data_IF_632625419847
#
_entry.id   IF_632625419847
#
_cell.length_a   1.000
_cell.length_b   1.000
_cell.length_c   1.000
_cell.angle_alpha   90.00
_cell.angle_beta   90.00
_cell.angle_gamma   90.00
#
_symmetry.space_group_name_H-M   'P 1'
#
loop_
_entity.id
_entity.type
_entity.pdbx_description
1 polymer ?
#
# COMPACT_ATOMS: atom_id res chain seq x y z
N UNK A 1 11.08 10.39 -21.58
CA UNK A 1 10.04 9.76 -21.96
C UNK A 1 9.24 8.75 -20.83
N UNK A 2 8.17 8.86 -21.28
CA UNK A 2 7.92 7.96 -19.47
C UNK A 2 6.58 8.32 -18.88
N UNK A 3 6.08 9.18 -18.97
CA UNK A 3 4.82 10.26 -18.14
C UNK A 3 3.82 8.53 -18.23
N UNK A 4 3.60 8.39 -19.00
CA UNK A 4 2.31 7.29 -19.22
C UNK A 4 2.68 5.87 -17.94
N UNK A 5 3.88 5.68 -18.93
CA UNK A 5 4.52 4.43 -17.79
C UNK A 5 4.46 4.28 -16.00
N UNK A 6 4.78 5.76 -16.36
CA UNK A 6 4.92 5.62 -14.48
C UNK A 6 3.40 6.13 -13.60
N UNK A 7 2.89 6.66 -14.67
CA UNK A 7 1.64 6.57 -14.05
C UNK A 7 0.89 5.40 -13.86
N UNK A 8 1.03 4.42 -14.99
CA UNK A 8 0.54 2.99 -15.00
C UNK A 8 0.95 2.03 -14.00
N UNK A 9 2.38 2.06 -13.73
CA UNK A 9 2.97 1.63 -12.32
C UNK A 9 2.56 2.00 -11.06
N UNK A 10 2.17 3.50 -10.99
CA UNK A 10 1.34 3.73 -9.44
C UNK A 10 -0.05 2.87 -9.56
N UNK A 11 -0.63 3.31 -10.93
CA UNK A 11 -2.02 2.74 -10.68
C UNK A 11 -2.11 0.77 -10.15
N UNK A 12 -1.43 0.56 -10.96
CA UNK A 12 -0.99 -1.11 -10.89
C UNK A 12 -0.52 -1.42 -8.92
N UNK A 13 -0.04 -0.77 -8.85
CA UNK A 13 0.36 -1.23 -7.38
C UNK A 13 -0.40 -0.65 -6.29
N UNK A 14 -1.30 0.34 -6.27
CA UNK A 14 -2.04 0.85 -5.81
C UNK A 14 -3.39 -0.04 -5.86
N UNK A 15 -3.58 -0.74 -7.01
CA UNK A 15 -4.75 -1.48 -7.21
C UNK A 15 -4.36 -3.08 -6.44
N UNK A 16 -3.12 -3.33 -7.18
CA UNK A 16 -2.76 -4.67 -6.10
C UNK A 16 -2.81 -4.94 -4.56
N UNK A 17 -2.31 -3.59 -3.95
CA UNK A 17 -2.01 -2.89 -2.89
C UNK A 17 -3.45 -3.28 -1.99
N UNK A 18 -4.36 -2.59 -2.73
CA UNK A 18 -5.72 -2.38 -2.35
C UNK A 18 -6.37 -3.74 -2.20
N UNK A 19 -6.55 -4.96 -3.06
CA UNK A 19 -6.55 -6.04 -3.16
C UNK A 19 -6.14 -6.81 -1.70
N UNK A 20 -4.76 -6.64 -1.79
CA UNK A 20 -4.13 -7.51 -0.64
C UNK A 20 -4.64 -6.93 0.75
N UNK A 21 -4.80 -5.84 1.04
CA UNK A 21 -5.59 -5.12 1.46
C UNK A 21 -7.16 -5.80 2.21
N UNK A 22 -7.41 -5.84 1.36
CA UNK A 22 -9.04 -6.86 1.76
C UNK A 22 -8.90 -8.23 1.86
N UNK A 23 -7.96 -8.67 1.03
CA UNK A 23 -7.76 -10.20 1.65
C UNK A 23 -7.37 -10.08 2.59
N UNK A 24 -6.38 -9.31 3.27
CA UNK A 24 -6.18 -9.54 4.62
C UNK A 24 -6.81 -9.55 5.90
N UNK A 25 -7.60 -8.48 5.61
CA UNK A 25 -9.09 -8.03 6.56
C UNK A 25 -9.73 -9.26 6.23
N UNK A 26 -10.12 -9.73 5.15
CA UNK A 26 -10.70 -10.86 5.32
C UNK A 26 -10.15 -12.04 5.71
N UNK A 27 -9.17 -12.23 6.28
CA UNK A 27 -8.37 -13.20 6.76
C UNK A 27 -8.54 -13.18 8.36
N UNK A 28 -8.16 -12.17 8.62
CA UNK A 28 -8.53 -11.12 9.94
C UNK A 28 -9.55 -11.64 10.72
N UNK A 29 -10.60 -11.48 9.82
CA UNK A 29 -12.20 -11.83 10.28
C UNK A 29 -12.40 -13.18 10.62
N UNK A 30 -11.92 -13.81 9.68
CA UNK A 30 -11.79 -15.83 9.39
C UNK A 30 -10.39 -16.16 10.89
N UNK A 31 -9.57 -15.43 11.37
CA UNK A 31 -9.38 -15.92 12.68
C UNK A 31 -10.16 -15.45 13.92
N UNK A 32 -10.96 -14.29 13.56
CA UNK A 32 -11.96 -14.21 14.79
C UNK A 32 -13.01 -15.36 15.22
N UNK A 33 -13.42 -15.90 14.61
CA UNK A 33 -14.19 -17.21 13.99
C UNK A 33 -13.42 -18.82 14.70
N UNK A 34 -12.03 -18.55 14.99
CA UNK A 34 -11.29 -19.97 15.50
C UNK A 34 -11.34 -19.97 16.97
N UNK A 35 -12.59 -21.20 17.66
CA UNK A 35 -11.96 -21.58 18.54
C UNK A 35 -10.75 -21.65 19.24
N UNK A 36 -9.54 -21.72 18.66
CA UNK A 36 -8.50 -22.61 19.20
C UNK A 36 -7.43 -21.06 19.15
N UNK A 37 -7.30 -20.65 20.61
CA UNK A 37 -5.75 -19.63 20.58
C UNK A 37 -4.99 -19.44 19.67
N UNK A 38 -4.45 -20.88 20.12
CA UNK A 38 -3.20 -20.78 18.82
C UNK A 38 -3.44 -20.50 17.37
N UNK A 39 -3.96 -20.84 16.51
CA UNK A 39 -4.83 -20.25 15.13
C UNK A 39 -4.93 -18.82 15.44
N UNK A 40 -5.62 -18.82 16.30
CA UNK A 40 -6.08 -16.87 16.32
C UNK A 40 -4.99 -16.33 16.12
N UNK A 41 -4.22 -16.43 16.87
CA UNK A 41 -2.41 -15.67 17.07
C UNK A 41 -1.77 -15.90 15.39
N UNK A 42 -1.95 -17.34 14.95
CA UNK A 42 -1.16 -17.46 14.04
C UNK A 42 -1.88 -16.52 12.67
N UNK A 43 -2.86 -16.45 12.73
CA UNK A 43 -3.87 -15.78 11.13
C UNK A 43 -3.81 -14.19 11.71
N UNK A 44 -4.19 -13.71 12.74
CA UNK A 44 -3.50 -12.55 13.62
C UNK A 44 -2.46 -11.43 12.60
N UNK A 45 -1.40 -12.56 13.35
CA UNK A 45 0.09 -12.11 12.80
C UNK A 45 -0.05 -11.93 11.65
N UNK A 46 -0.05 -13.45 10.59
CA UNK A 46 0.10 -13.10 9.20
C UNK A 46 -0.56 -11.91 8.66
N UNK A 47 -2.39 -12.22 8.61
CA UNK A 47 -3.30 -11.04 8.24
C UNK A 47 -2.21 -9.07 8.62
N UNK A 48 -1.96 -8.94 9.69
CA UNK A 48 -1.25 -8.06 9.98
C UNK A 48 0.07 -7.88 9.32
N UNK A 49 1.07 -8.76 8.81
CA UNK A 49 1.70 -8.65 8.22
C UNK A 49 1.91 -8.52 6.37
N UNK A 50 0.36 -9.17 6.21
CA UNK A 50 -0.27 -9.09 4.72
C UNK A 50 -0.69 -7.06 4.58
N UNK A 51 -1.48 -7.09 5.80
CA UNK A 51 -1.91 -5.63 5.82
C UNK A 51 -0.73 -4.30 5.61
N UNK A 52 0.74 -4.61 6.65
CA UNK A 52 1.65 -4.45 6.82
C UNK A 52 2.56 -3.96 4.96
N UNK A 53 2.72 -5.33 4.39
CA UNK A 53 3.39 -5.24 3.37
C UNK A 53 2.57 -4.55 2.26
N UNK A 54 1.00 -4.75 2.19
CA UNK A 54 0.44 -4.09 1.18
C UNK A 54 0.47 -2.22 1.41
N UNK A 55 0.76 -1.95 2.67
CA UNK A 55 0.82 -0.62 3.34
C UNK A 55 2.33 0.16 2.47
N UNK A 56 3.08 -1.09 2.77
CA UNK A 56 4.38 -0.43 2.34
C UNK A 56 4.36 -0.28 0.80
N UNK A 57 3.69 -1.53 0.03
CA UNK A 57 3.45 -1.44 -1.29
C UNK A 57 2.62 -0.33 -1.83
N UNK A 58 1.90 0.95 -1.34
CA UNK A 58 1.58 1.88 -1.27
C UNK A 58 2.42 2.90 -1.05
N UNK A 59 2.94 2.84 -0.22
CA UNK A 59 3.61 3.88 0.50
C UNK A 59 4.59 4.44 -0.59
N UNK A 60 5.75 2.90 -0.99
CA UNK A 60 6.66 3.34 -2.04
C UNK A 60 5.83 4.09 -3.25
N UNK A 61 5.22 4.07 -3.83
CA UNK A 61 4.60 5.15 -4.85
C UNK A 61 4.39 6.58 -4.48
N UNK A 62 3.68 6.14 -3.41
CA UNK A 62 2.92 7.66 -3.07
C UNK A 62 4.62 8.29 -2.72
N UNK A 63 5.61 8.12 -1.96
CA UNK A 63 6.70 8.59 -1.52
C UNK A 63 7.48 9.27 -3.15
N UNK A 64 7.39 8.53 -4.20
CA UNK A 64 7.82 8.87 -5.21
C UNK A 64 7.23 9.21 -5.79
N UNK A 65 5.74 9.35 -6.27
CA UNK A 65 4.61 10.91 -6.32
C UNK A 65 5.17 12.21 -5.75
N UNK A 66 4.88 12.30 -4.19
CA UNK A 66 5.14 13.10 -3.59
C UNK A 66 6.40 13.79 -3.70
N UNK A 67 7.68 13.31 -3.61
CA UNK A 67 9.23 13.97 -3.65
C UNK A 67 9.09 14.45 -5.54
N UNK A 68 8.43 13.44 -6.71
CA UNK A 68 8.22 14.55 -7.72
C UNK A 68 7.28 15.47 -7.69
N UNK A 69 5.72 15.40 -6.96
CA UNK A 69 5.44 16.80 -7.11
C UNK A 69 6.25 18.20 -6.38
N UNK A 70 7.29 17.59 -4.99
CA UNK A 70 7.64 18.77 -4.86
C UNK A 70 8.89 19.32 -5.25
N UNK A 71 9.30 18.86 -5.85
CA UNK A 71 10.28 19.44 -7.29
C UNK A 71 9.19 19.94 -8.03
N UNK A 72 7.92 19.70 -8.83
CA UNK A 72 7.82 21.05 -9.62
C UNK A 72 7.35 22.25 -8.82
N UNK A 73 7.04 21.82 -7.38
CA UNK A 73 6.76 23.37 -6.94
C UNK A 73 7.74 24.10 -6.51
N UNK A 74 9.00 23.87 -6.23
CA UNK A 74 10.09 24.43 -6.15
C UNK A 74 10.58 25.64 -7.53
N UNK A 75 10.48 25.08 -8.60
CA UNK A 75 10.53 25.95 -9.79
C UNK A 75 9.88 27.04 -10.16
N UNK A 76 8.82 26.83 -9.82
CA UNK A 76 7.70 28.27 -9.74
C UNK A 76 7.64 29.47 -9.05
N UNK A 77 8.64 28.94 -7.70
CA UNK A 77 9.29 29.53 -6.50
C UNK A 77 10.25 30.67 -6.93
N UNK A 78 11.18 30.58 -7.82
CA UNK A 78 12.70 31.47 -8.35
C UNK A 78 12.35 32.31 -9.59
N UNK A 79 11.08 32.21 -9.93
CA UNK A 79 10.39 33.52 -10.89
C UNK A 79 9.91 34.08 -10.87
N UNK A 80 9.37 34.29 -9.47
CA UNK A 80 9.12 35.89 -8.79
C UNK A 80 9.72 37.17 -8.58
#
# INVERSE_FOLDING_TARGET
>A
MGSRLWWGKNIFIAFFAFFFLAFGIETLIGSFFLKNPLEFIMYFFSASLMVLVSLAGILYPAFQVHAFFKTRKIDNGSKS
#
